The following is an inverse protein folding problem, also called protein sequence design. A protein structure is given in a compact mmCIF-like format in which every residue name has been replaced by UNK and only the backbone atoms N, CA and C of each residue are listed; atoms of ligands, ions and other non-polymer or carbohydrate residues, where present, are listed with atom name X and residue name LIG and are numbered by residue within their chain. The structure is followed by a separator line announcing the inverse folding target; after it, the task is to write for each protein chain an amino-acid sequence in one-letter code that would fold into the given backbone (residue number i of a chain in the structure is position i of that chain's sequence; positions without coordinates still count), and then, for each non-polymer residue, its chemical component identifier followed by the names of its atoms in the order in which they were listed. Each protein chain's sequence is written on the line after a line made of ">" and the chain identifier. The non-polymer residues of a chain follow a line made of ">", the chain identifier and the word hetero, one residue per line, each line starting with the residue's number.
data_IF_154312017051
#
_entry.id   IF_154312017051
#
_cell.length_a   1.000
_cell.length_b   1.000
_cell.length_c   1.000
_cell.angle_alpha   90.00
_cell.angle_beta   90.00
_cell.angle_gamma   90.00
#
_symmetry.space_group_name_H-M   'P 1'
#
loop_
_entity.id
_entity.type
_entity.pdbx_description
1 polymer ?
#
# COMPACT_ATOMS: atom_id res chain seq x y z
N UNK A 1 11.55 15.47 28.19
CA UNK A 1 12.79 16.03 27.61
C UNK A 1 13.04 15.12 26.20
N UNK A 2 14.07 15.09 25.44
CA UNK A 2 15.12 14.52 24.42
C UNK A 2 15.38 13.09 24.78
N UNK A 3 15.31 12.05 26.09
CA UNK A 3 15.71 11.11 26.39
C UNK A 3 13.67 10.12 26.14
N UNK A 4 12.20 10.81 26.53
CA UNK A 4 11.48 10.35 25.82
C UNK A 4 10.90 9.75 24.68
N UNK A 5 11.84 10.49 23.71
CA UNK A 5 11.53 10.53 21.85
C UNK A 5 13.03 9.73 21.43
N UNK A 6 13.61 9.19 22.21
CA UNK A 6 14.77 8.06 21.94
C UNK A 6 14.19 6.70 22.37
N UNK A 7 13.23 6.55 22.95
CA UNK A 7 12.63 5.87 23.76
C UNK A 7 11.37 4.69 23.34
N UNK A 8 10.93 3.87 22.82
CA UNK A 8 9.28 3.06 23.01
C UNK A 8 8.56 3.69 24.23
N UNK A 9 7.70 3.88 23.96
CA UNK A 9 6.32 4.37 25.43
C UNK A 9 5.16 4.17 24.94
N UNK A 10 3.87 3.61 25.86
CA UNK A 10 2.80 3.38 25.58
C UNK A 10 1.74 3.95 26.75
N UNK A 11 1.35 4.03 26.33
CA UNK A 11 0.14 5.22 26.87
C UNK A 11 -1.14 4.35 27.07
N UNK A 12 -1.93 3.67 28.67
CA UNK A 12 -2.46 3.20 28.92
C UNK A 12 -3.78 3.39 29.75
N UNK A 13 -4.68 3.15 29.59
CA UNK A 13 -6.44 3.11 30.13
C UNK A 13 -7.22 2.70 29.35
N UNK A 14 -8.65 3.00 30.01
CA UNK A 14 -9.77 2.41 29.35
C UNK A 14 -10.18 3.24 28.18
N UNK A 15 -11.03 2.88 28.08
CA UNK A 15 -11.78 4.29 27.18
C UNK A 15 -12.44 5.11 27.58
N UNK A 16 -12.12 6.27 27.45
CA UNK A 16 -12.48 8.05 28.00
C UNK A 16 -11.71 8.26 28.81
N UNK A 17 -10.75 7.20 29.58
CA UNK A 17 -9.71 7.72 30.09
C UNK A 17 -8.31 8.97 29.74
N UNK A 18 -8.92 9.73 29.27
CA UNK A 18 -7.80 10.54 28.35
C UNK A 18 -6.34 10.25 27.79
N UNK A 19 -6.22 8.88 26.74
CA UNK A 19 -5.39 8.56 26.26
C UNK A 19 -4.94 9.41 24.81
N UNK A 20 -6.45 9.74 24.39
CA UNK A 20 -5.79 10.24 22.98
C UNK A 20 -5.54 12.21 23.63
N UNK A 21 -6.02 12.83 24.34
CA UNK A 21 -5.93 13.94 24.93
C UNK A 21 -4.36 13.92 25.75
N UNK A 22 -3.97 12.67 26.21
CA UNK A 22 -2.32 12.88 26.87
C UNK A 22 -1.49 12.89 25.69
N UNK A 23 -2.40 12.32 24.71
CA UNK A 23 -1.33 11.97 23.02
C UNK A 23 -0.87 13.52 22.27
N UNK A 24 -2.67 13.94 22.32
CA UNK A 24 -2.24 15.21 21.73
C UNK A 24 -1.84 16.64 22.75
N UNK A 25 -1.54 16.67 24.22
CA UNK A 25 -0.49 17.33 24.64
C UNK A 25 0.74 17.29 24.66
N UNK A 26 1.41 16.09 24.96
CA UNK A 26 2.73 15.48 24.08
C UNK A 26 3.34 15.81 23.21
N UNK A 27 2.13 15.67 21.82
CA UNK A 27 2.27 16.28 20.55
C UNK A 27 2.44 18.24 20.66
N UNK A 28 1.85 18.93 21.52
CA UNK A 28 1.66 20.10 21.31
C UNK A 28 3.22 20.70 21.88
N UNK A 29 3.54 19.80 23.16
CA UNK A 29 4.77 19.94 23.63
C UNK A 29 5.87 19.39 22.99
N UNK A 30 5.77 18.87 21.98
CA UNK A 30 7.23 18.33 21.00
C UNK A 30 7.33 19.20 19.87
N UNK A 31 5.39 19.92 19.53
CA UNK A 31 6.18 21.22 18.45
C UNK A 31 7.13 22.36 18.50
N UNK A 32 7.27 22.85 20.24
CA UNK A 32 7.98 23.51 21.05
C UNK A 32 9.38 22.89 20.45
N UNK A 33 9.98 21.70 20.26
CA UNK A 33 11.13 21.60 20.13
C UNK A 33 11.74 21.88 19.05
N UNK A 34 13.01 22.10 18.79
CA UNK A 34 13.82 22.57 17.68
C UNK A 34 13.87 21.29 16.66
N UNK A 35 13.37 21.70 15.74
CA UNK A 35 12.83 20.84 14.62
C UNK A 35 12.33 19.57 14.60
N UNK A 36 11.01 19.70 14.87
CA UNK A 36 9.96 18.12 15.59
C UNK A 36 10.36 17.61 14.05
N UNK A 37 10.31 16.04 14.02
CA UNK A 37 9.92 15.42 12.69
C UNK A 37 8.89 14.31 13.25
N UNK A 38 7.73 14.07 13.34
CA UNK A 38 6.76 13.69 13.86
C UNK A 38 5.66 12.91 12.91
N UNK A 39 5.45 11.59 12.92
CA UNK A 39 4.42 10.86 12.32
C UNK A 39 3.96 10.84 12.97
N UNK A 40 2.67 10.96 12.79
CA UNK A 40 1.30 10.44 13.64
C UNK A 40 0.24 9.49 13.00
N UNK A 41 -0.01 8.06 13.24
CA UNK A 41 -0.62 7.45 12.56
C UNK A 41 -2.16 7.13 13.49
N UNK A 42 -3.06 7.84 12.94
CA UNK A 42 -3.94 8.25 13.55
C UNK A 42 -5.75 7.43 12.82
N UNK A 43 -5.36 6.25 13.81
CA UNK A 43 -6.20 5.26 13.02
C UNK A 43 -7.92 5.67 13.34
N UNK A 44 -8.18 6.58 13.94
CA UNK A 44 -9.86 6.93 14.14
C UNK A 44 -9.88 8.31 14.04
N UNK A 45 -9.27 9.07 13.31
CA UNK A 45 -9.31 10.22 13.30
C UNK A 45 -9.56 11.41 14.62
N UNK A 46 -8.78 10.85 15.27
CA UNK A 46 -8.81 11.48 16.71
C UNK A 46 -7.85 13.08 17.07
N UNK A 47 -7.33 13.50 16.20
CA UNK A 47 -6.25 14.00 16.22
C UNK A 47 -6.57 15.11 14.91
N UNK A 48 -7.68 15.51 14.70
CA UNK A 48 -7.85 16.16 13.47
C UNK A 48 -8.16 17.92 13.94
N UNK A 49 -8.37 17.83 15.46
CA UNK A 49 -8.10 19.09 15.97
C UNK A 49 -7.13 19.99 16.28
N UNK A 50 -5.73 18.89 15.85
CA UNK A 50 -4.22 19.49 16.01
C UNK A 50 -4.31 20.12 14.45
N UNK A 51 -4.38 19.96 13.45
CA UNK A 51 -4.72 20.14 12.24
C UNK A 51 -5.42 21.13 11.87
N UNK A 52 -6.20 21.88 12.82
CA UNK A 52 -7.20 23.21 12.29
C UNK A 52 -5.92 24.64 12.01
N UNK A 53 -6.93 25.54 11.61
CA UNK A 53 -5.51 26.30 11.28
C UNK A 53 -5.18 27.24 11.89
N UNK A 54 -3.98 27.47 11.78
CA UNK A 54 -2.86 27.43 13.03
C UNK A 54 -2.55 27.13 14.26
N UNK A 55 -2.79 25.63 13.74
CA UNK A 55 -2.29 24.33 14.76
C UNK A 55 -0.96 24.42 14.35
N UNK A 56 -0.46 22.94 15.12
CA UNK A 56 0.51 21.94 15.22
C UNK A 56 1.17 21.09 14.49
N UNK A 57 0.31 20.76 13.29
CA UNK A 57 0.24 19.49 12.47
C UNK A 57 -0.72 20.03 11.01
N UNK A 58 0.44 19.06 10.09
CA UNK A 58 -0.39 18.96 8.87
C UNK A 58 -1.14 17.06 8.39
N UNK A 59 -2.30 17.80 8.18
CA UNK A 59 -2.94 16.47 8.29
C UNK A 59 -2.83 15.79 6.74
N UNK A 60 -2.83 14.77 6.95
CA UNK A 60 -2.66 13.57 5.04
C UNK A 60 -4.04 12.51 5.46
N UNK A 61 -4.54 12.30 4.51
CA UNK A 61 -5.74 11.39 4.94
C UNK A 61 -5.64 10.34 3.54
N UNK A 62 -5.42 9.42 3.77
CA UNK A 62 -6.26 7.98 2.66
C UNK A 62 -6.92 8.59 1.54
N UNK A 63 -6.67 8.27 0.26
CA UNK A 63 -7.69 8.42 -0.25
C UNK A 63 -9.26 7.98 -0.54
N UNK A 64 -10.20 8.30 0.12
CA UNK A 64 -11.36 7.67 0.02
C UNK A 64 -12.31 7.74 -1.05
N UNK A 65 -13.80 7.26 -1.06
CA UNK A 65 -14.27 7.04 -2.90
C UNK A 65 -14.80 8.36 -3.44
N UNK A 66 -14.39 8.99 -2.57
CA UNK A 66 -14.83 10.77 -3.07
C UNK A 66 -13.72 11.54 -3.43
N UNK A 67 -12.53 10.93 -3.17
CA UNK A 67 -11.15 11.49 -3.89
C UNK A 67 -10.29 10.88 -4.75
N UNK A 68 -11.25 9.70 -5.04
CA UNK A 68 -10.43 9.24 -6.27
C UNK A 68 -10.32 10.36 -7.61
N UNK A 69 -10.96 10.69 -8.00
CA UNK A 69 -11.51 11.44 -9.36
C UNK A 69 -10.70 12.85 -9.01
N UNK A 70 -11.03 13.71 -7.94
CA UNK A 70 -9.74 14.62 -7.90
C UNK A 70 -9.45 15.15 -6.25
N UNK A 71 -8.60 14.41 -5.88
CA UNK A 71 -7.60 14.58 -4.98
C UNK A 71 -7.21 15.69 -4.74
N UNK A 72 -6.88 15.94 -3.33
CA UNK A 72 -6.62 17.35 -2.61
C UNK A 72 -5.38 17.31 -2.50
N UNK A 73 -4.48 18.05 -2.11
CA UNK A 73 -3.21 18.24 -1.88
C UNK A 73 -2.58 16.98 -1.32
N UNK A 74 -3.29 16.89 -0.08
CA UNK A 74 -2.68 16.31 1.39
C UNK A 74 -3.41 15.13 1.40
N UNK A 75 -4.31 14.46 0.16
CA UNK A 75 -4.81 12.72 0.04
C UNK A 75 -3.43 12.14 -0.45
N UNK A 76 -3.50 11.18 0.32
CA UNK A 76 -2.40 9.98 -0.30
C UNK A 76 -2.93 8.72 -0.67
N UNK A 77 -2.53 8.55 -1.73
CA UNK A 77 -2.31 7.00 -2.10
C UNK A 77 -1.30 5.83 -2.03
N UNK A 78 -1.45 4.67 -1.81
CA UNK A 78 -0.72 3.68 -1.69
C UNK A 78 -1.11 2.24 -2.81
N UNK A 79 -0.51 2.94 -4.11
CA UNK A 79 -0.69 2.29 -4.73
C UNK A 79 -0.19 0.86 -4.65
N UNK A 80 -1.11 -0.31 -5.59
CA UNK A 80 -0.92 -2.12 -5.05
C UNK A 80 0.58 -2.71 -5.59
N UNK A 81 1.85 -2.06 -5.85
CA UNK A 81 3.06 -2.09 -6.03
C UNK A 81 3.87 -1.73 -4.97
N UNK A 82 3.49 -0.95 -4.34
CA UNK A 82 3.94 -0.83 -3.01
C UNK A 82 3.78 -1.97 -2.24
N UNK A 83 2.93 -2.83 -2.08
CA UNK A 83 2.80 -4.10 -1.02
C UNK A 83 3.86 -5.02 -1.24
N UNK A 84 4.32 -5.33 -0.49
CA UNK A 84 5.41 -6.66 -0.16
C UNK A 84 4.29 -7.60 -0.32
N UNK A 85 5.73 -8.86 -0.72
CA UNK A 85 5.27 -10.26 -1.03
C UNK A 85 3.85 -10.76 -0.07
N UNK A 86 4.54 -10.72 0.88
CA UNK A 86 3.78 -10.85 2.19
C UNK A 86 1.88 -10.15 2.35
N UNK A 87 2.21 -9.32 2.29
CA UNK A 87 1.29 -8.20 1.81
C UNK A 87 -0.02 -8.72 1.07
N UNK A 88 0.63 -8.39 -0.42
CA UNK A 88 0.16 -9.31 -1.66
C UNK A 88 -0.53 -10.57 -1.25
N UNK A 89 0.03 -11.77 -0.83
CA UNK A 89 -0.81 -12.26 -0.49
C UNK A 89 -1.45 -13.15 0.63
N UNK A 90 -1.31 -12.11 1.93
CA UNK A 90 -2.49 -12.23 3.22
C UNK A 90 -3.80 -11.22 2.66
N UNK A 91 -3.37 -10.18 1.09
CA UNK A 91 -4.83 -9.29 1.03
C UNK A 91 -5.67 -10.69 0.39
N UNK A 92 -5.06 -11.66 -0.80
CA UNK A 92 -5.88 -12.20 -1.95
C UNK A 92 -5.60 -13.95 -2.10
N UNK A 93 -4.91 -14.28 -0.84
CA UNK A 93 -4.96 -16.01 -1.03
C UNK A 93 -5.52 -15.98 0.35
N UNK A 94 -6.65 -17.47 -0.05
CA UNK A 94 -6.81 -18.01 0.95
C UNK A 94 -6.07 -19.08 1.64
N UNK A 95 -5.33 -19.28 2.75
CA UNK A 95 -4.72 -20.06 2.88
C UNK A 95 -5.13 -21.76 3.27
N UNK A 96 -6.68 -21.93 3.25
CA UNK A 96 -7.51 -22.59 3.58
C UNK A 96 -7.58 -23.64 2.31
N UNK A 97 -7.11 -22.99 1.09
CA UNK A 97 -7.27 -23.42 -0.45
C UNK A 97 -6.27 -24.22 -0.70
N UNK A 98 -6.89 -25.16 -1.21
CA UNK A 98 -5.55 -26.63 -1.66
C UNK A 98 -4.73 -25.94 -3.04
N UNK A 99 -4.82 -25.20 -3.53
CA UNK A 99 -4.38 -24.15 -4.77
C UNK A 99 -3.41 -23.29 -4.02
N UNK A 100 -3.88 -23.22 -3.27
CA UNK A 100 -2.73 -21.66 -2.46
C UNK A 100 -1.46 -21.24 -2.85
N UNK A 101 -0.52 -22.58 -2.98
CA UNK A 101 0.89 -22.52 -3.38
C UNK A 101 0.94 -22.70 -4.59
N UNK A 102 -0.27 -22.56 -5.36
CA UNK A 102 0.11 -22.60 -6.86
C UNK A 102 -0.42 -21.46 -7.26
N UNK A 103 -1.06 -20.86 -6.48
CA UNK A 103 -1.23 -19.43 -7.06
C UNK A 103 -0.48 -18.71 -6.42
N UNK A 104 0.34 -18.63 -4.85
CA UNK A 104 1.44 -17.96 -4.39
C UNK A 104 2.26 -18.02 -5.39
N UNK A 105 2.98 -18.91 -6.00
CA UNK A 105 3.63 -19.19 -7.05
C UNK A 105 4.00 -18.48 -8.27
N UNK A 106 2.14 -18.63 -8.88
CA UNK A 106 2.36 -17.89 -10.23
C UNK A 106 2.00 -16.46 -10.06
N UNK A 107 1.30 -16.07 -8.77
CA UNK A 107 1.15 -14.25 -8.29
C UNK A 107 2.54 -13.57 -8.38
N UNK A 108 3.67 -14.72 -7.56
CA UNK A 108 4.62 -14.07 -7.68
C UNK A 108 5.68 -13.88 -9.03
N UNK A 109 5.95 -15.05 -9.30
CA UNK A 109 6.22 -14.64 -10.71
C UNK A 109 5.84 -13.87 -11.93
N UNK A 110 4.56 -13.57 -12.31
CA UNK A 110 3.95 -13.20 -12.67
C UNK A 110 4.42 -11.36 -12.51
N UNK A 111 4.42 -11.20 -11.07
CA UNK A 111 4.80 -9.41 -10.64
C UNK A 111 5.82 -9.34 -10.38
N UNK A 112 6.74 -10.48 -10.77
CA UNK A 112 8.54 -10.18 -10.68
C UNK A 112 8.69 -9.72 -12.17
N UNK A 113 8.20 -10.58 -13.18
CA UNK A 113 8.37 -10.74 -14.41
C UNK A 113 8.23 -8.83 -14.97
N UNK A 114 6.65 -8.82 -14.86
CA UNK A 114 5.92 -7.11 -15.00
C UNK A 114 7.12 -6.50 -14.18
N UNK A 115 7.39 -6.20 -13.21
CA UNK A 115 8.13 -5.27 -12.61
C UNK A 115 9.40 -5.04 -13.07
N UNK A 116 10.32 -6.39 -13.68
CA UNK A 116 11.38 -6.25 -14.72
C UNK A 116 11.37 -5.96 -15.92
N UNK A 117 10.16 -6.12 -16.52
CA UNK A 117 10.11 -5.22 -18.16
C UNK A 117 9.53 -3.52 -17.87
N UNK A 118 9.14 -3.52 -16.43
CA UNK A 118 8.74 -1.60 -16.00
C UNK A 118 10.61 -1.19 -16.05
N UNK A 119 11.53 -2.30 -15.55
CA UNK A 119 12.72 -1.47 -15.30
C UNK A 119 13.45 -1.35 -16.74
N UNK A 120 13.38 -2.52 -17.39
CA UNK A 120 13.99 -2.33 -18.99
C UNK A 120 13.29 -1.40 -19.51
N UNK A 121 11.80 -0.84 -19.72
CA UNK A 121 10.90 0.02 -20.42
C UNK A 121 11.91 1.74 -20.14
N UNK A 122 12.09 1.54 -18.55
CA UNK A 122 13.07 2.87 -17.96
C UNK A 122 14.43 2.53 -17.89
N UNK A 123 14.93 1.66 -18.84
CA UNK A 123 16.40 1.65 -18.98
C UNK A 123 17.16 1.67 -17.42
N UNK A 124 16.41 1.07 -16.47
CA UNK A 124 17.14 0.86 -15.20
C UNK A 124 17.78 -0.13 -14.52
N UNK A 125 19.04 -0.21 -15.27
CA UNK A 125 19.77 -1.89 -15.48
C UNK A 125 20.83 -2.34 -14.33
N UNK A 126 20.93 -1.16 -13.44
CA UNK A 126 21.37 -1.03 -12.15
C UNK A 126 20.57 -1.49 -11.23
N UNK A 127 19.25 -0.99 -11.25
CA UNK A 127 18.26 -1.64 -10.37
C UNK A 127 17.69 -2.98 -10.89
N UNK A 128 17.41 -3.29 -11.85
CA UNK A 128 17.48 -4.78 -12.57
C UNK A 128 17.83 -5.63 -11.91
N UNK A 129 19.84 -5.42 -11.80
CA UNK A 129 20.36 -6.74 -11.14
C UNK A 129 20.34 -6.66 -9.45
N UNK A 130 19.79 -6.08 -8.86
CA UNK A 130 19.34 -6.19 -7.29
C UNK A 130 17.97 -5.92 -6.70
N UNK A 131 16.85 -5.82 -7.91
CA UNK A 131 15.62 -5.53 -7.21
C UNK A 131 15.10 -6.98 -6.71
N UNK A 132 13.93 -7.09 -6.05
CA UNK A 132 13.40 -7.90 -5.31
C UNK A 132 11.79 -7.96 -5.96
N UNK A 133 11.11 -8.78 -5.89
CA UNK A 133 9.49 -8.74 -5.80
C UNK A 133 8.95 -8.07 -4.83
N UNK A 134 9.82 -7.77 -3.92
CA UNK A 134 8.98 -6.60 -2.83
C UNK A 134 9.73 -5.09 -2.72
N UNK A 135 10.68 -4.86 -4.20
CA UNK A 135 10.71 -3.68 -4.49
C UNK A 135 9.32 -2.67 -4.87
N UNK A 136 9.56 -2.05 -4.62
CA UNK A 136 8.37 -1.03 -4.85
C UNK A 136 8.58 -0.26 -6.20
N UNK A 137 8.36 -1.13 -7.34
CA UNK A 137 8.39 -0.81 -8.69
C UNK A 137 7.06 -0.55 -9.18
N UNK A 138 6.25 -0.11 -9.60
CA UNK A 138 5.41 -0.03 -10.56
C UNK A 138 4.99 -1.54 -11.37
N UNK A 139 3.94 -2.49 -11.44
CA UNK A 139 3.63 -2.99 -13.14
C UNK A 139 2.52 -2.66 -13.22
N UNK A 140 1.82 -3.40 -14.78
CA UNK A 140 0.54 -3.58 -15.10
C UNK A 140 -0.01 -4.76 -14.02
N UNK A 141 -1.32 -4.14 -13.77
CA UNK A 141 -2.09 -5.31 -12.81
C UNK A 141 -3.18 -5.86 -14.06
N UNK A 142 -3.76 -5.28 -15.13
CA UNK A 142 -4.31 -5.71 -15.90
C UNK A 142 -3.61 -6.85 -16.39
N UNK A 143 -2.19 -6.42 -16.72
CA UNK A 143 -1.63 -7.66 -17.71
C UNK A 143 -1.19 -9.13 -16.88
N UNK A 144 -1.35 -8.95 -15.20
CA UNK A 144 -0.80 -9.45 -14.25
C UNK A 144 -2.36 -10.63 -14.30
N UNK A 145 -3.62 -10.13 -14.73
CA UNK A 145 -4.58 -10.62 -14.72
C UNK A 145 -4.96 -11.56 -15.89
N UNK A 146 -4.02 -10.75 -16.79
CA UNK A 146 -4.31 -11.61 -18.87
C UNK A 146 -3.58 -12.54 -18.59
N UNK A 147 -2.25 -12.55 -17.85
CA UNK A 147 -1.29 -13.99 -17.71
C UNK A 147 -1.49 -15.09 -16.81
N UNK A 148 -2.16 -14.15 -15.08
CA UNK A 148 -3.53 -15.64 -14.81
C UNK A 148 -4.49 -16.20 -15.43
N UNK A 149 -4.75 -15.56 -16.12
CA UNK A 149 -6.06 -16.13 -17.20
C UNK A 149 -5.60 -16.79 -18.10
N UNK A 150 -4.43 -16.49 -18.49
CA UNK A 150 -3.59 -17.67 -19.79
C UNK A 150 -2.98 -18.71 -19.28
N UNK A 151 -2.85 -18.58 -17.71
CA UNK A 151 -1.91 -20.27 -17.31
C UNK A 151 -3.64 -20.81 -17.09
N UNK A 152 -4.66 -20.06 -16.14
CA UNK A 152 -6.30 -20.93 -15.79
C UNK A 152 -6.48 -21.58 -16.88
N UNK A 153 -6.83 -21.02 -18.05
CA UNK A 153 -7.36 -21.64 -19.71
C UNK A 153 -6.54 -22.48 -20.11
N UNK A 154 -4.94 -22.41 -19.58
CA UNK A 154 -4.10 -23.45 -20.51
C UNK A 154 -4.30 -24.50 -20.90
N UNK A 155 -4.38 -25.06 -22.23
CA UNK A 155 -4.64 -26.24 -22.64
C UNK A 155 -3.51 -26.59 -23.49
N UNK A 156 -2.68 -27.89 -23.28
CA UNK A 156 -1.72 -28.48 -23.67
C UNK A 156 -1.50 -29.77 -24.86
N UNK A 157 -1.03 -30.12 -25.41
CA UNK A 157 -0.78 -31.34 -26.59
C UNK A 157 -1.14 -32.66 -25.51
N UNK A 158 -2.44 -32.84 -26.14
CA UNK A 158 -2.43 -34.48 -25.27
C UNK A 158 -1.56 -35.58 -25.65
N UNK A 159 -1.48 -36.54 -25.46
CA UNK A 159 -0.88 -37.82 -25.47
C UNK A 159 -1.74 -38.62 -26.91
N UNK A 160 -2.67 -38.21 -27.62
CA UNK A 160 -2.83 -39.01 -29.00
C UNK A 160 -3.01 -37.54 -30.27
N UNK A 161 -2.53 -37.90 -31.37
CA UNK A 161 -2.64 -36.97 -32.29
C UNK A 161 -3.86 -35.93 -32.07
N UNK A 162 -3.90 -34.61 -32.32
CA UNK A 162 -4.85 -34.01 -32.41
C UNK A 162 -6.36 -33.55 -31.39
N UNK A 163 -5.37 -34.42 -29.44
CA UNK A 163 -6.28 -34.02 -28.71
C UNK A 163 -5.21 -32.86 -27.83
N UNK A 164 -6.45 -32.07 -27.24
CA UNK A 164 -5.26 -31.24 -26.12
C UNK A 164 -5.80 -32.03 -24.39
N UNK A 165 -5.04 -31.32 -23.89
CA UNK A 165 -5.34 -31.88 -21.95
C UNK A 165 -5.25 -30.70 -21.54
N UNK A 166 -5.94 -30.56 -20.14
CA UNK A 166 -6.01 -29.51 -19.58
C UNK A 166 -4.21 -29.46 -18.98
N UNK A 167 -4.11 -28.15 -18.77
CA UNK A 167 -2.61 -27.85 -18.32
C UNK A 167 -2.65 -28.01 -16.82
N UNK A 168 -1.37 -27.59 -16.64
CA UNK A 168 -1.34 -27.89 -15.17
C UNK A 168 -1.44 -27.47 -14.13
N UNK A 169 -2.00 -25.94 -14.15
CA UNK A 169 -2.60 -25.02 -13.74
C UNK A 169 -4.29 -24.57 -13.85
N UNK A 170 -4.59 -25.57 -15.03
CA UNK A 170 -5.79 -25.02 -15.51
C UNK A 170 -6.96 -25.32 -14.33
N UNK A 171 -7.84 -24.32 -14.16
CA UNK A 171 -8.66 -24.23 -13.45
C UNK A 171 -8.41 -23.75 -11.88
N UNK A 172 -7.06 -23.39 -11.34
CA UNK A 172 -6.44 -23.65 -10.81
C UNK A 172 -6.02 -22.48 -10.24
N UNK A 173 -5.85 -21.24 -10.69
CA UNK A 173 -6.05 -19.81 -10.69
C UNK A 173 -7.40 -18.69 -10.23
N UNK A 174 -8.62 -19.54 -10.86
CA UNK A 174 -9.87 -18.99 -11.26
C UNK A 174 -10.18 -17.71 -9.69
N UNK A 175 -9.74 -19.08 -8.46
CA UNK A 175 -10.04 -17.92 -7.37
C UNK A 175 -9.42 -16.97 -7.20
N UNK A 176 -8.17 -17.25 -7.24
CA UNK A 176 -7.55 -15.58 -7.41
C UNK A 176 -7.56 -14.49 -8.06
N UNK A 177 -7.86 -15.23 -9.45
CA UNK A 177 -8.16 -14.05 -10.28
C UNK A 177 -9.78 -13.54 -10.15
N UNK A 178 -10.60 -13.90 -9.47
CA UNK A 178 -11.48 -13.44 -9.48
C UNK A 178 -11.80 -12.81 -7.93
N UNK A 179 -10.95 -13.24 -7.25
CA UNK A 179 -10.75 -12.11 -5.78
C UNK A 179 -9.46 -10.99 -6.32
N UNK A 180 -8.72 -10.51 -6.90
CA UNK A 180 -8.05 -9.88 -7.74
C UNK A 180 -8.79 -8.92 -8.23
N UNK A 181 -9.73 -9.13 -9.59
CA UNK A 181 -10.79 -8.72 -10.00
C UNK A 181 -12.14 -8.50 -8.69
N UNK A 182 -12.27 -8.55 -7.92
CA UNK A 182 -12.94 -8.30 -7.34
C UNK A 182 -12.31 -6.82 -6.13
N UNK A 183 -11.42 -7.16 -5.21
CA UNK A 183 -10.37 -6.13 -5.52
C UNK A 183 -10.33 -4.79 -5.73
N UNK A 184 -10.08 -4.63 -7.02
CA UNK A 184 -10.00 -3.91 -7.94
C UNK A 184 -11.18 -3.22 -8.39
N UNK A 185 -12.19 -3.75 -8.56
CA UNK A 185 -13.80 -3.15 -8.75
C UNK A 185 -14.35 -2.43 -7.55
N UNK A 186 -13.79 -2.40 -6.28
CA UNK A 186 -14.47 -2.23 -5.28
C UNK A 186 -13.47 -1.18 -4.94
N UNK A 187 -14.62 0.39 -5.22
CA UNK A 187 -14.05 1.13 -4.96
C UNK A 187 -13.39 2.07 -3.40
N UNK A 188 -13.71 1.39 -2.62
CA UNK A 188 -13.50 1.74 -0.90
C UNK A 188 -11.75 1.10 -1.18
N UNK A 189 -11.19 0.13 -2.05
CA UNK A 189 -10.11 -0.17 -2.69
C UNK A 189 -9.35 0.40 -3.55
N UNK A 190 -10.00 2.21 -3.79
CA UNK A 190 -9.78 2.82 -4.84
C UNK A 190 -7.94 3.82 -4.74
N UNK A 191 -7.77 3.75 -2.93
CA UNK A 191 -6.83 4.64 -3.29
C UNK A 191 -5.50 3.71 -3.45
N UNK A 192 -5.68 2.32 -3.33
CA UNK A 192 -4.81 1.34 -3.84
C UNK A 192 -4.87 1.08 -5.54
N UNK A 193 -6.05 0.78 -5.84
CA UNK A 193 -5.85 0.15 -7.45
C UNK A 193 -6.17 1.18 -8.78
N UNK A 194 -6.96 2.37 -7.99
CA UNK A 194 -7.02 3.60 -8.59
C UNK A 194 -6.40 5.06 -8.79
N UNK A 195 -4.67 4.27 -8.27
CA UNK A 195 -4.48 5.93 -8.32
C UNK A 195 -3.81 6.81 -9.56
N UNK A 196 -3.62 8.29 -9.07
CA UNK A 196 -3.50 9.03 -10.16
C UNK A 196 -2.38 8.54 -10.61
N UNK A 197 -2.95 8.94 -12.98
CA UNK A 197 -1.94 8.84 -13.30
C UNK A 197 -0.49 8.72 -13.18
N UNK A 198 -0.23 10.07 -12.33
CA UNK A 198 1.26 10.71 -12.01
C UNK A 198 2.08 9.49 -11.27
N UNK A 199 1.63 8.40 -10.35
CA UNK A 199 1.89 7.61 -9.50
C UNK A 199 2.60 6.72 -10.08
N UNK A 200 2.11 6.61 -11.74
CA UNK A 200 2.92 5.85 -12.91
C UNK A 200 4.39 6.25 -13.12
N UNK A 201 4.46 7.37 -12.62
CA UNK A 201 6.31 7.85 -12.90
C UNK A 201 7.07 7.35 -12.28
N UNK A 202 8.32 7.06 -12.55
CA UNK A 202 9.27 6.05 -11.42
C UNK A 202 9.99 6.99 -10.50
N UNK A 203 9.69 8.16 -10.27
CA UNK A 203 10.28 9.14 -9.26
C UNK A 203 9.09 9.20 -8.52
N UNK A 204 7.92 8.88 -8.75
CA UNK A 204 6.79 9.13 -7.76
C UNK A 204 6.60 8.85 -6.61
N UNK A 205 7.75 7.88 -5.64
CA UNK A 205 7.01 7.22 -4.84
C UNK A 205 8.55 8.35 -3.63
N UNK A 206 9.58 8.75 -4.60
CA UNK A 206 10.68 9.70 -3.99
C UNK A 206 9.88 10.67 -3.53
N UNK A 207 9.49 11.48 -4.32
CA UNK A 207 7.95 12.51 -4.58
C UNK A 207 7.66 12.50 -2.86
N UNK A 208 6.73 11.60 -3.24
CA UNK A 208 5.63 11.65 -2.07
C UNK A 208 6.85 10.80 -0.88
N UNK A 209 7.55 10.05 -0.17
CA UNK A 209 7.89 10.11 0.60
C UNK A 209 8.82 11.89 0.87
N UNK A 210 9.85 12.43 0.25
CA UNK A 210 10.37 13.78 0.34
C UNK A 210 8.74 14.65 1.09
N UNK A 211 7.52 14.59 0.63
CA UNK A 211 6.06 15.07 1.03
C UNK A 211 6.14 14.86 3.11
N UNK A 212 6.37 13.75 2.90
CA UNK A 212 6.02 13.34 4.44
C UNK A 212 7.64 13.53 5.38
N UNK A 213 8.30 13.13 4.39
CA UNK A 213 9.74 13.34 5.79
C UNK A 213 10.67 14.08 5.85
N UNK A 214 10.33 15.21 4.37
CA UNK A 214 11.18 16.10 4.22
C UNK A 214 10.91 17.77 5.02
N UNK A 215 11.90 18.86 4.94
CA UNK A 215 11.87 19.44 6.00
C UNK A 215 12.14 20.62 4.99
N UNK A 216 10.55 20.74 4.42
CA UNK A 216 10.36 22.48 3.91
C UNK A 216 9.89 23.12 4.89
N UNK A 217 10.89 24.56 4.80
CA UNK A 217 10.43 25.41 5.90
C UNK A 217 9.18 26.17 6.00
N UNK A 218 7.97 25.10 5.20
CA UNK A 218 7.12 25.68 5.12
C UNK A 218 5.94 24.52 6.58
N UNK A 219 7.08 23.39 6.71
CA UNK A 219 6.25 22.07 7.46
C UNK A 219 6.09 22.14 8.75
N UNK A 220 4.92 21.94 9.34
CA UNK A 220 4.40 21.91 10.46
C UNK A 220 5.32 21.36 11.17
N UNK A 221 6.10 20.30 10.78
CA UNK A 221 7.16 19.17 11.61
C UNK A 221 6.25 17.73 12.78
N UNK A 222 5.13 18.24 12.46
CA UNK A 222 4.07 16.63 12.75
C UNK A 222 3.07 16.54 11.46
N UNK A 223 3.06 15.93 11.16
CA UNK A 223 2.30 15.06 10.44
C UNK A 223 1.09 14.13 11.00
N UNK A 224 0.06 14.07 10.62
CA UNK A 224 -0.90 13.41 11.05
C UNK A 224 -1.46 12.79 10.26
N UNK A 225 -1.39 11.06 10.01
CA UNK A 225 -2.09 10.26 8.41
C UNK A 225 -3.29 9.87 9.43
N UNK A 226 -4.44 10.09 8.40
CA UNK A 226 -5.58 10.04 8.79
C UNK A 226 -6.26 8.34 8.35
N UNK A 227 -6.64 7.45 8.72
CA UNK A 227 -6.92 6.00 8.07
C UNK A 227 -8.04 5.74 8.50
N UNK A 228 -8.76 6.79 8.77
CA UNK A 228 -10.38 6.36 9.34
C UNK A 228 -11.23 5.67 8.61
N UNK A 229 -10.90 6.05 7.31
CA UNK A 229 -11.80 5.46 5.87
C UNK A 229 -11.44 4.34 5.35
N UNK A 230 -9.61 4.26 5.91
CA UNK A 230 -9.42 2.66 5.54
C UNK A 230 -10.24 1.32 6.00
N UNK A 231 -10.69 0.68 5.63
CA UNK A 231 -11.44 -0.58 5.76
C UNK A 231 -10.98 -1.39 6.58
N UNK A 232 -11.53 -2.42 7.64
CA UNK A 232 -10.72 -2.91 8.71
C UNK A 232 -9.86 -3.54 8.47
N UNK A 233 -10.29 -4.53 7.38
CA UNK A 233 -9.69 -6.02 6.82
C UNK A 233 -7.95 -5.38 5.80
N UNK A 234 -8.60 -4.45 5.73
CA UNK A 234 -6.66 -3.80 4.94
C UNK A 234 -5.99 -2.99 5.92
N UNK A 235 -6.47 -2.86 6.78
CA UNK A 235 -5.98 -1.43 7.89
C UNK A 235 -4.49 -1.91 8.29
N UNK A 236 -4.24 -2.94 8.96
CA UNK A 236 -2.87 -3.62 9.16
C UNK A 236 -1.94 -4.00 7.84
N UNK A 237 -2.29 -3.91 6.76
CA UNK A 237 -1.75 -3.81 5.49
C UNK A 237 -1.14 -2.52 5.08
N UNK A 238 -1.96 -1.19 5.62
CA UNK A 238 -1.75 -0.25 4.25
C UNK A 238 -1.26 0.69 5.74
N UNK A 239 -1.16 0.34 7.00
CA UNK A 239 -0.36 0.82 8.36
C UNK A 239 1.52 0.33 7.67
N UNK A 240 1.41 -1.01 7.84
CA UNK A 240 2.23 -1.70 7.51
C UNK A 240 3.36 -0.71 6.35
N UNK A 241 2.74 -0.37 5.10
CA UNK A 241 3.48 0.05 4.14
C UNK A 241 3.73 1.79 4.25
N UNK A 242 2.89 2.11 5.05
CA UNK A 242 3.34 3.55 5.36
C UNK A 242 4.23 3.53 6.48
N UNK A 243 4.48 2.85 7.01
CA UNK A 243 5.74 2.65 7.91
C UNK A 243 6.44 2.21 7.84
#
# INVERSE_FOLDING_TARGET
>A
GNKFFQRHAAILGSTGSGKSWCVANILEKAFELKHPNIIVFDMHGEYASLCNEGRIASRYKIAGTGDLENPGENILFLPYWLLNRDEMLSMLLDRSDNNAPNQASRLIHYIRELKEETLDLEGKKKVKETFTVDSPIQYDIKKLIQYLKKDDKEMIPGSNLGKEKQGALHGRLTRLISRLEAKISDKTHGFMFLPPKDSYKYDWLSEQMYKLIGNSSSDMGIKVIDFSEVPSDILPIVTGTVA
#
